data_IF_950970315167
#
_entry.id   IF_950970315167
#
_cell.length_a   1.000
_cell.length_b   1.000
_cell.length_c   1.000
_cell.angle_alpha   90.00
_cell.angle_beta   90.00
_cell.angle_gamma   90.00
#
_symmetry.space_group_name_H-M   'P 1'
#
loop_
_entity.id
_entity.type
_entity.pdbx_description
1 polymer ?
#
# COMPACT_ATOMS: atom_id res chain seq x y z
N UNK A 1 4.93 -15.81 13.08
CA UNK A 1 3.57 -16.07 12.88
C UNK A 1 3.73 -14.35 11.91
N UNK A 2 2.78 -13.97 10.91
CA UNK A 2 3.00 -12.62 10.03
C UNK A 2 1.84 -11.69 10.86
N UNK A 3 1.49 -11.05 11.38
CA UNK A 3 0.13 -10.20 11.41
C UNK A 3 -0.10 -8.51 11.12
N UNK A 4 -1.10 -8.60 9.98
CA UNK A 4 -1.59 -7.16 9.62
C UNK A 4 -1.80 -5.98 10.70
N UNK A 5 -1.46 -4.98 10.89
CA UNK A 5 -2.04 -4.57 12.00
C UNK A 5 -2.99 -3.55 11.40
N UNK A 6 -3.07 -2.99 10.30
CA UNK A 6 -4.31 -2.80 9.66
C UNK A 6 -5.58 -3.79 10.07
N UNK A 7 -5.37 -4.70 9.26
CA UNK A 7 -6.19 -6.23 9.66
C UNK A 7 -6.93 -6.02 11.27
N UNK A 8 -5.54 -6.05 11.98
CA UNK A 8 -5.98 -5.95 13.48
C UNK A 8 -6.65 -4.78 13.46
N UNK A 9 -6.90 -3.64 13.63
CA UNK A 9 -7.44 -2.25 13.41
C UNK A 9 -8.95 -2.33 13.14
N UNK A 10 -9.22 -3.53 12.35
CA UNK A 10 -10.49 -3.57 12.12
C UNK A 10 -11.36 -4.75 12.87
N UNK A 11 -10.58 -5.62 13.04
CA UNK A 11 -10.87 -6.47 14.75
C UNK A 11 -10.70 -5.86 15.98
N UNK A 12 -9.91 -4.55 16.47
CA UNK A 12 -10.22 -3.95 17.60
C UNK A 12 -9.94 -2.55 17.43
N UNK A 13 -10.82 -1.56 17.26
CA UNK A 13 -10.99 -0.34 17.32
C UNK A 13 -9.45 0.52 18.60
N UNK A 14 -8.02 0.92 17.70
CA UNK A 14 -7.57 1.02 18.52
C UNK A 14 -6.78 2.06 17.89
N UNK A 15 -6.01 3.50 18.33
CA UNK A 15 -5.89 3.93 17.76
C UNK A 15 -3.90 4.55 18.15
N UNK A 16 -3.73 3.12 18.77
CA UNK A 16 -2.56 3.07 19.44
C UNK A 16 -1.30 2.95 18.62
N UNK A 17 -0.18 3.64 18.65
CA UNK A 17 1.31 3.12 17.65
C UNK A 17 1.18 1.79 17.45
N UNK A 18 2.10 1.13 16.59
CA UNK A 18 1.77 -0.08 16.48
C UNK A 18 3.29 -0.79 17.26
N UNK A 19 4.10 0.32 17.53
CA UNK A 19 5.23 -0.30 18.59
C UNK A 19 4.89 -0.51 20.06
N UNK A 20 3.92 0.39 20.42
CA UNK A 20 3.03 0.47 21.93
C UNK A 20 1.63 -1.01 21.54
N UNK A 21 1.26 -1.13 20.94
CA UNK A 21 0.86 -2.19 20.22
C UNK A 21 1.53 -3.49 20.67
N UNK A 22 2.54 -3.62 19.69
CA UNK A 22 3.81 -4.76 19.91
C UNK A 22 4.47 -5.10 21.08
N UNK A 23 4.60 -4.01 22.02
CA UNK A 23 5.06 -4.05 23.60
C UNK A 23 3.98 -5.00 24.15
N UNK A 24 2.66 -4.45 24.23
CA UNK A 24 1.43 -5.06 25.18
C UNK A 24 1.52 -6.78 24.45
N UNK A 25 1.27 -6.61 23.16
CA UNK A 25 1.50 -8.27 23.04
C UNK A 25 2.57 -9.18 23.15
N UNK A 26 4.01 -8.36 23.60
CA UNK A 26 4.54 -9.28 23.94
C UNK A 26 4.44 -9.54 25.36
N UNK A 27 4.38 -8.21 26.78
CA UNK A 27 3.54 -8.31 27.89
C UNK A 27 2.81 -9.55 28.26
N UNK A 28 1.91 -9.87 27.17
CA UNK A 28 0.53 -11.00 27.48
C UNK A 28 1.43 -12.19 26.71
N UNK A 29 2.57 -12.43 26.32
CA UNK A 29 3.26 -13.79 25.94
C UNK A 29 2.87 -14.13 24.39
N UNK A 30 2.51 -12.66 23.48
CA UNK A 30 3.10 -12.62 22.65
C UNK A 30 4.20 -12.20 21.92
N UNK A 31 4.82 -13.09 22.09
CA UNK A 31 6.44 -12.17 21.84
C UNK A 31 6.41 -11.36 20.25
N UNK A 32 6.94 -10.32 20.36
CA UNK A 32 6.63 -9.88 18.58
C UNK A 32 8.38 -9.24 18.46
N UNK A 33 8.68 -10.29 17.69
CA UNK A 33 9.98 -10.11 17.24
C UNK A 33 10.96 -9.20 16.16
N UNK A 34 9.59 -8.80 15.34
CA UNK A 34 9.87 -7.64 14.47
C UNK A 34 8.83 -6.70 14.14
N UNK A 35 8.82 -5.95 13.95
CA UNK A 35 8.11 -5.19 13.54
C UNK A 35 8.29 -4.52 12.11
N UNK A 36 7.82 -4.77 10.39
CA UNK A 36 8.11 -4.28 9.51
C UNK A 36 7.04 -3.21 8.86
N UNK A 37 7.64 -2.18 8.30
CA UNK A 37 6.41 -1.65 7.08
C UNK A 37 6.60 -2.14 6.18
N UNK A 38 5.56 -2.58 5.52
CA UNK A 38 5.51 -3.28 4.28
C UNK A 38 4.39 -2.30 3.25
N UNK A 39 4.97 -2.17 2.27
CA UNK A 39 4.33 -1.47 1.03
C UNK A 39 3.83 -2.82 -0.26
N UNK A 40 2.98 -1.95 -0.91
CA UNK A 40 2.33 -2.96 -1.88
C UNK A 40 3.64 -2.34 -3.29
N UNK A 41 4.01 -1.43 -3.11
CA UNK A 41 5.16 -0.92 -3.78
C UNK A 41 6.34 0.32 -3.18
N UNK A 42 7.56 -0.51 -2.95
CA UNK A 42 8.83 0.04 -2.46
C UNK A 42 8.73 1.68 -2.62
N UNK A 43 8.44 2.15 -1.13
CA UNK A 43 8.60 3.86 -1.61
C UNK A 43 6.94 4.86 -1.02
N UNK A 44 6.45 3.92 -1.35
CA UNK A 44 4.69 4.16 -1.47
C UNK A 44 4.61 5.43 -2.00
N UNK A 45 5.42 4.93 -3.77
CA UNK A 45 5.21 6.12 -4.79
C UNK A 45 4.60 7.67 -3.71
N UNK A 46 5.94 7.78 -2.59
CA UNK A 46 5.85 9.15 -2.16
C UNK A 46 6.77 9.82 -3.03
N UNK A 47 5.96 11.67 -3.30
CA UNK A 47 6.36 12.34 -3.58
C UNK A 47 6.21 12.37 -5.21
N UNK A 48 4.99 11.36 -5.52
CA UNK A 48 4.76 11.36 -6.78
C UNK A 48 3.41 11.73 -6.93
N UNK A 49 3.08 12.48 -7.89
CA UNK A 49 1.58 12.98 -8.03
C UNK A 49 1.14 12.86 -9.79
N UNK A 50 -0.07 12.76 -10.02
CA UNK A 50 -0.78 12.77 -11.30
C UNK A 50 -0.24 13.93 -12.01
N UNK A 51 -0.26 14.41 -12.91
CA UNK A 51 0.41 15.36 -13.98
C UNK A 51 -0.32 15.48 -14.99
N UNK A 52 -0.77 16.16 -15.76
CA UNK A 52 -0.97 16.77 -16.82
C UNK A 52 0.19 17.50 -18.35
N UNK A 53 0.64 16.74 -19.42
CA UNK A 53 1.55 17.21 -20.24
C UNK A 53 0.57 18.68 -20.79
N UNK A 54 1.27 19.91 -20.98
CA UNK A 54 0.69 21.20 -21.12
C UNK A 54 1.11 20.70 -22.58
N UNK A 55 2.47 21.10 -22.81
CA UNK A 55 3.12 21.32 -23.86
C UNK A 55 4.16 20.31 -24.65
N UNK A 56 4.39 20.24 -25.44
CA UNK A 56 5.66 19.07 -25.75
C UNK A 56 6.44 19.68 -27.12
N UNK A 57 7.69 20.15 -26.70
CA UNK A 57 8.56 20.81 -27.56
C UNK A 57 10.18 19.71 -27.92
N UNK A 58 10.42 19.94 -28.96
CA UNK A 58 11.84 19.16 -29.53
C UNK A 58 12.90 19.75 -28.37
N UNK A 59 13.48 18.89 -27.68
CA UNK A 59 15.00 20.01 -27.15
C UNK A 59 15.85 20.57 -28.43
N UNK A 60 15.82 21.37 -27.97
CA UNK A 60 17.28 22.28 -28.93
C UNK A 60 18.67 21.56 -28.94
N UNK A 61 18.89 21.11 -27.99
CA UNK A 61 20.41 20.85 -28.15
C UNK A 61 20.31 18.99 -27.97
N UNK A 62 19.28 18.20 -28.30
CA UNK A 62 19.38 16.76 -28.33
C UNK A 62 18.07 16.10 -29.25
N UNK A 63 18.58 15.04 -30.23
CA UNK A 63 17.28 15.11 -31.06
C UNK A 63 16.54 13.96 -30.53
N UNK A 64 16.90 13.09 -29.21
CA UNK A 64 15.80 12.42 -28.84
C UNK A 64 15.02 12.65 -27.27
N UNK A 65 15.05 13.81 -27.03
CA UNK A 65 14.56 14.72 -25.91
C UNK A 65 13.34 15.59 -26.44
N UNK A 66 12.68 15.73 -25.29
CA UNK A 66 11.43 16.91 -25.76
C UNK A 66 11.70 17.65 -24.26
N UNK A 67 11.58 18.46 -24.38
CA UNK A 67 11.04 19.64 -23.28
C UNK A 67 9.54 19.96 -23.05
N UNK A 68 8.80 19.58 -22.01
CA UNK A 68 7.91 19.73 -21.81
C UNK A 68 7.31 20.04 -20.39
N UNK A 69 5.99 21.06 -20.85
CA UNK A 69 5.70 22.10 -19.54
C UNK A 69 4.35 21.07 -18.85
N UNK A 70 4.28 20.81 -18.02
CA UNK A 70 3.39 19.69 -17.04
C UNK A 70 2.66 20.96 -16.03
N UNK A 71 1.52 20.59 -15.46
CA UNK A 71 0.78 20.86 -14.45
C UNK A 71 0.43 20.02 -14.02
N UNK A 72 0.90 20.04 -12.77
CA UNK A 72 0.87 19.57 -11.41
C UNK A 72 -0.20 19.74 -10.12
N UNK A 73 -1.15 20.61 -10.40
CA UNK A 73 -2.21 21.66 -9.72
C UNK A 73 -1.51 22.49 -8.77
N UNK A 74 -0.65 22.61 -8.63
CA UNK A 74 0.10 23.89 -7.75
C UNK A 74 0.11 25.32 -8.17
N UNK A 75 -0.56 25.04 -9.40
CA UNK A 75 -0.63 26.85 -9.97
C UNK A 75 0.62 27.01 -10.94
N UNK A 76 1.49 26.50 -10.65
CA UNK A 76 2.71 27.01 -11.39
C UNK A 76 3.04 25.50 -12.67
N UNK A 77 3.78 25.71 -13.65
CA UNK A 77 3.90 24.73 -14.56
C UNK A 77 5.65 24.60 -14.38
N UNK A 78 5.45 23.61 -14.23
CA UNK A 78 6.75 22.48 -14.89
C UNK A 78 7.43 22.08 -15.68
N UNK A 79 8.48 22.69 -15.90
CA UNK A 79 9.48 22.09 -17.31
C UNK A 79 10.46 20.91 -17.01
N UNK A 80 9.55 19.81 -17.79
CA UNK A 80 10.47 18.59 -17.57
C UNK A 80 10.97 17.95 -18.91
N UNK A 81 12.08 17.59 -19.09
CA UNK A 81 12.97 17.03 -20.02
C UNK A 81 12.61 15.81 -19.70
N UNK A 82 11.84 15.39 -21.18
CA UNK A 82 11.40 13.59 -21.22
C UNK A 82 11.99 12.84 -22.65
N UNK A 83 12.74 11.61 -22.64
CA UNK A 83 13.09 10.91 -23.60
C UNK A 83 11.99 10.44 -23.96
N UNK A 84 11.32 9.30 -23.59
CA UNK A 84 10.21 8.70 -24.15
C UNK A 84 9.42 9.01 -24.99
N UNK A 85 9.26 8.90 -26.54
CA UNK A 85 8.83 8.94 -27.48
C UNK A 85 7.07 9.09 -27.42
N UNK A 86 6.79 8.49 -26.74
CA UNK A 86 4.68 7.95 -26.71
C UNK A 86 4.79 8.92 -25.63
N UNK A 87 5.46 10.23 -25.39
CA UNK A 87 4.73 11.61 -24.92
C UNK A 87 4.19 12.53 -25.59
N UNK A 88 2.97 13.43 -24.97
CA UNK A 88 1.84 13.91 -25.89
C UNK A 88 1.33 14.95 -24.87
N UNK A 89 0.90 16.02 -25.47
CA UNK A 89 -0.06 16.86 -24.93
C UNK A 89 -1.13 16.42 -24.83
N UNK A 90 -1.81 16.50 -24.16
CA UNK A 90 -3.02 16.51 -23.29
C UNK A 90 -3.14 15.29 -22.32
N UNK A 91 -1.79 14.19 -22.38
CA UNK A 91 -1.55 13.14 -21.46
C UNK A 91 -1.95 13.45 -19.93
N UNK A 92 -2.21 12.48 -19.10
CA UNK A 92 -2.40 12.57 -17.93
C UNK A 92 -1.27 11.42 -17.79
N UNK A 93 -0.31 11.92 -17.34
CA UNK A 93 1.17 11.12 -16.43
C UNK A 93 1.48 11.13 -14.85
N UNK A 94 2.34 10.36 -14.31
CA UNK A 94 2.72 10.02 -13.04
C UNK A 94 4.04 10.82 -13.24
N UNK A 95 4.09 12.64 -12.34
CA UNK A 95 5.29 12.66 -12.03
C UNK A 95 5.80 12.85 -10.71
N UNK A 96 7.27 12.34 -11.19
CA UNK A 96 8.17 12.72 -9.32
C UNK A 96 8.65 14.33 -9.33
N UNK A 97 7.92 14.37 -7.92
CA UNK A 97 8.44 15.93 -8.05
C UNK A 97 10.32 15.75 -7.32
N UNK A 98 10.60 16.85 -7.73
CA UNK A 98 12.01 17.52 -6.60
C UNK A 98 11.90 16.77 -5.27
N UNK A 99 12.75 16.19 -5.22
CA UNK A 99 12.97 15.17 -3.58
C UNK A 99 12.35 13.92 -2.98
N UNK A 100 11.59 13.56 -4.45
CA UNK A 100 11.25 12.17 -4.89
C UNK A 100 11.85 11.13 -4.68
N UNK A 101 11.95 9.73 -3.67
CA UNK A 101 13.06 8.72 -3.98
C UNK A 101 12.13 7.61 -5.12
N UNK A 102 12.84 7.63 -6.04
CA UNK A 102 12.71 6.25 -6.88
C UNK A 102 12.96 4.90 -6.59
N UNK A 103 12.04 3.83 -7.32
CA UNK A 103 12.77 2.64 -6.37
C UNK A 103 12.13 1.77 -8.06
N UNK A 104 13.41 1.71 -8.85
CA UNK A 104 13.32 1.49 -10.33
C UNK A 104 13.37 -0.29 -9.66
N UNK A 105 12.45 -1.16 -10.66
CA UNK A 105 12.60 -2.59 -10.57
C UNK A 105 13.77 -3.27 -11.00
N UNK A 106 15.00 -2.00 -11.78
CA UNK A 106 16.41 -2.77 -11.94
C UNK A 106 17.01 -1.13 -11.41
N UNK A 107 18.27 -1.79 -10.97
CA UNK A 107 18.94 -0.82 -10.03
C UNK A 107 18.82 0.27 -9.40
N UNK A 108 19.78 0.60 -8.56
CA UNK A 108 20.32 1.19 -7.05
C UNK A 108 18.59 2.30 -6.96
N UNK A 109 17.60 2.64 -6.00
CA UNK A 109 17.02 3.93 -5.72
C UNK A 109 18.05 5.44 -5.93
N UNK A 110 16.99 6.09 -6.19
CA UNK A 110 17.76 7.50 -6.50
C UNK A 110 16.23 8.33 -6.39
N UNK A 111 17.30 9.42 -5.68
CA UNK A 111 16.11 10.87 -5.64
C UNK A 111 15.95 11.73 -6.59
N UNK A 112 14.99 12.74 -7.10
CA UNK A 112 14.68 13.28 -8.47
C UNK A 112 15.36 14.51 -7.38
N UNK A 113 16.27 15.52 -8.58
CA UNK A 113 17.27 16.69 -8.39
C UNK A 113 16.48 17.36 -9.38
N UNK A 114 16.56 18.91 -8.89
CA UNK A 114 16.36 19.86 -9.90
C UNK A 114 17.95 19.78 -10.71
N UNK A 115 17.62 19.42 -12.30
CA UNK A 115 19.30 19.52 -12.89
C UNK A 115 18.93 20.14 -14.23
N UNK A 116 19.59 20.34 -15.07
CA UNK A 116 19.72 20.93 -16.25
C UNK A 116 20.25 19.91 -17.40
N UNK A 117 19.49 19.32 -17.66
CA UNK A 117 19.60 18.57 -19.30
C UNK A 117 20.17 19.25 -20.32
N UNK A 118 21.48 18.91 -20.77
CA UNK A 118 21.80 19.76 -22.06
C UNK A 118 21.09 21.40 -21.89
N UNK A 119 21.34 22.25 -20.96
CA UNK A 119 20.67 23.74 -20.99
C UNK A 119 19.29 24.10 -20.89
N UNK A 120 18.82 23.02 -20.69
CA UNK A 120 17.52 23.10 -20.46
C UNK A 120 16.95 22.25 -19.26
N UNK A 121 15.95 23.51 -18.15
CA UNK A 121 16.05 22.56 -16.99
C UNK A 121 14.86 21.64 -16.23
N UNK A 122 14.70 20.93 -15.42
CA UNK A 122 14.26 19.95 -15.57
C UNK A 122 13.49 19.40 -13.76
N UNK A 123 12.86 19.96 -13.70
CA UNK A 123 12.08 20.51 -11.84
C UNK A 123 11.41 19.14 -11.74
N UNK A 124 11.46 17.81 -12.60
CA UNK A 124 10.91 16.55 -12.27
C UNK A 124 11.24 15.75 -13.29
N UNK A 125 10.62 14.58 -13.11
CA UNK A 125 10.50 13.48 -14.03
C UNK A 125 8.86 13.06 -14.80
N UNK A 126 8.84 12.35 -15.96
CA UNK A 126 7.81 11.70 -15.60
C UNK A 126 8.13 10.38 -16.06
N UNK A 127 7.54 9.89 -15.13
CA UNK A 127 7.55 8.62 -15.01
C UNK A 127 6.88 7.29 -15.93
N UNK A 128 7.63 6.08 -15.88
CA UNK A 128 7.72 5.11 -17.00
C UNK A 128 6.95 3.55 -15.45
N UNK A 129 6.37 2.87 -15.83
CA UNK A 129 6.15 1.84 -14.87
C UNK A 129 7.58 1.24 -14.11
N UNK A 130 8.08 0.55 -14.65
CA UNK A 130 9.68 0.11 -14.67
C UNK A 130 10.36 1.22 -13.53
N UNK A 131 10.50 2.17 -13.36
CA UNK A 131 11.33 3.43 -12.53
C UNK A 131 10.72 3.44 -11.11
N UNK A 132 9.14 3.33 -11.09
CA UNK A 132 8.62 3.24 -9.92
C UNK A 132 8.09 1.85 -9.52
N UNK A 133 8.06 0.88 -9.40
CA UNK A 133 7.91 -0.56 -9.22
C UNK A 133 6.60 -0.55 -9.28
N UNK A 134 6.18 -0.22 -10.69
CA UNK A 134 4.29 -0.91 -10.77
C UNK A 134 4.55 -1.91 -11.71
N UNK A 135 5.56 -2.25 -12.60
CA UNK A 135 5.72 -2.84 -13.78
C UNK A 135 7.15 -3.10 -14.86
N UNK A 136 7.08 -3.72 -15.23
CA UNK A 136 8.60 -4.03 -16.02
C UNK A 136 8.43 -3.65 -17.56
N UNK A 137 7.25 -3.16 -17.54
CA UNK A 137 7.11 -2.36 -19.63
C UNK A 137 8.55 -0.89 -19.42
N UNK A 138 9.20 -1.24 -19.92
CA UNK A 138 10.14 0.01 -21.21
C UNK A 138 9.91 0.62 -22.23
N UNK A 139 7.99 0.60 -22.41
CA UNK A 139 8.20 0.59 -23.77
C UNK A 139 7.91 2.38 -23.54
N UNK A 140 8.07 3.01 -22.72
CA UNK A 140 7.89 4.89 -22.42
C UNK A 140 7.32 5.00 -21.01
N UNK A 141 6.89 6.26 -20.98
CA UNK A 141 5.52 6.69 -19.79
C UNK A 141 4.47 6.05 -19.82
N UNK A 142 4.49 6.16 -18.48
CA UNK A 142 3.04 5.67 -18.12
C UNK A 142 1.80 6.81 -18.35
N UNK A 143 1.36 6.52 -19.70
CA UNK A 143 -0.12 7.43 -19.22
C UNK A 143 -1.42 6.97 -18.76
N UNK A 144 -2.21 7.59 -18.00
CA UNK A 144 -3.07 7.57 -17.14
C UNK A 144 -4.44 7.54 -17.94
N UNK A 145 -5.25 7.33 -17.26
CA UNK A 145 -7.07 7.54 -17.23
C UNK A 145 -7.45 9.14 -17.66
N UNK A 146 -7.93 9.42 -18.43
CA UNK A 146 -8.14 10.80 -18.55
C UNK A 146 -9.32 11.64 -17.36
N UNK A 147 -10.14 10.65 -17.03
CA UNK A 147 -10.32 11.38 -15.50
C UNK A 147 -9.56 11.47 -14.07
N UNK A 148 -8.36 11.14 -14.87
CA UNK A 148 -7.33 11.45 -13.57
C UNK A 148 -7.49 12.49 -13.20
N UNK A 149 -6.92 12.78 -11.99
CA UNK A 149 -7.49 14.34 -11.06
C UNK A 149 -5.78 14.81 -11.18
N UNK A 150 -5.72 15.68 -11.59
CA UNK A 150 -4.31 16.95 -11.50
C UNK A 150 -3.74 16.86 -10.16
N UNK A 151 -2.77 16.79 -9.64
CA UNK A 151 -2.72 17.58 -8.33
C UNK A 151 -2.79 15.95 -7.57
N UNK A 152 -3.57 14.69 -7.63
CA UNK A 152 -3.92 13.78 -7.02
C UNK A 152 -2.32 13.17 -6.65
N UNK A 153 -2.01 12.49 -5.40
CA UNK A 153 -0.91 11.47 -4.99
C UNK A 153 -1.04 10.56 -6.10
N UNK A 154 -0.04 10.20 -6.59
CA UNK A 154 -0.16 8.58 -6.95
C UNK A 154 -0.59 7.76 -6.48
N UNK A 155 0.00 7.33 -5.23
CA UNK A 155 -0.56 6.87 -3.65
C UNK A 155 -1.78 6.37 -3.90
N UNK A 156 -2.65 7.38 -4.12
CA UNK A 156 -3.94 7.67 -3.68
C UNK A 156 -4.82 6.90 -5.64
N UNK A 157 -4.38 7.42 -6.55
CA UNK A 157 -4.76 6.81 -7.89
C UNK A 157 -4.77 5.02 -7.72
N UNK A 158 -3.32 4.61 -7.56
CA UNK A 158 -3.19 3.48 -7.37
C UNK A 158 -3.84 2.49 -6.41
N UNK A 159 -4.30 3.30 -5.57
CA UNK A 159 -4.49 2.76 -4.35
C UNK A 159 -3.39 2.09 -3.70
N UNK A 160 -2.36 2.74 -3.31
CA UNK A 160 -1.02 1.89 -2.62
C UNK A 160 -1.40 1.66 -1.03
N UNK A 161 -1.81 0.47 -0.98
CA UNK A 161 -1.58 0.20 0.57
C UNK A 161 -0.33 0.18 1.57
N UNK A 162 -0.38 1.05 2.65
CA UNK A 162 1.11 0.34 3.45
C UNK A 162 0.39 0.13 4.39
N UNK A 163 0.84 -1.13 5.00
CA UNK A 163 0.70 -1.86 6.66
C UNK A 163 1.81 -1.79 7.49
N UNK A 164 2.10 -2.15 8.49
CA UNK A 164 2.66 -2.48 9.91
C UNK A 164 2.89 -4.23 10.00
N UNK A 165 3.30 -4.66 9.87
CA UNK A 165 2.98 -6.05 9.83
C UNK A 165 3.82 -6.64 11.12
N UNK A 166 3.23 -6.79 12.50
CA UNK A 166 4.04 -7.89 13.17
C UNK A 166 4.27 -9.69 13.15
N UNK A 167 6.16 -9.58 13.47
CA UNK A 167 6.13 -10.97 13.26
C UNK A 167 5.96 -11.81 14.48
N UNK A 168 5.24 -12.47 15.40
CA UNK A 168 5.32 -13.00 16.66
C UNK A 168 5.77 -14.38 16.51
N UNK A 169 6.50 -14.87 17.23
CA UNK A 169 7.14 -15.41 17.81
C UNK A 169 6.52 -16.84 18.70
N UNK A 170 5.60 -17.35 17.96
CA UNK A 170 4.01 -18.11 18.80
C UNK A 170 4.84 -19.25 19.38
N UNK A 171 4.64 -19.43 20.50
CA UNK A 171 4.52 -20.63 21.40
C UNK A 171 3.78 -21.98 20.98
N UNK A 172 3.53 -23.08 21.19
CA UNK A 172 3.16 -24.50 20.86
C UNK A 172 1.49 -24.26 21.80
N UNK A 173 1.59 -23.54 22.67
CA UNK A 173 0.50 -23.70 23.52
C UNK A 173 -0.49 -22.52 23.12
N UNK A 174 -0.49 -21.84 22.16
CA UNK A 174 -0.85 -20.75 21.78
C UNK A 174 -1.72 -20.89 20.57
N UNK A 175 -1.69 -22.03 20.15
CA UNK A 175 -2.73 -22.24 18.95
C UNK A 175 -3.81 -20.91 18.54
N UNK A 176 -4.68 -21.08 19.75
CA UNK A 176 -5.50 -19.94 19.50
C UNK A 176 -5.03 -18.20 19.18
N UNK A 177 -3.75 -18.14 19.05
CA UNK A 177 -3.39 -16.91 18.68
C UNK A 177 -2.97 -17.16 17.22
N UNK A 178 -3.04 -18.18 16.48
CA UNK A 178 -2.55 -18.40 15.14
C UNK A 178 -3.43 -17.50 14.11
N UNK A 179 -3.79 -16.52 14.57
CA UNK A 179 -5.10 -15.98 13.55
C UNK A 179 -4.92 -14.36 14.04
N UNK A 180 -4.97 -13.69 13.11
CA UNK A 180 -5.76 -12.42 13.69
C UNK A 180 -6.64 -11.85 14.63
N UNK A 181 -7.71 -12.58 14.02
CA UNK A 181 -8.55 -12.90 15.80
C UNK A 181 -8.56 -13.25 17.15
N UNK A 182 -7.35 -14.30 17.24
CA UNK A 182 -6.81 -14.53 18.11
C UNK A 182 -6.00 -13.46 19.07
N UNK A 183 -4.90 -13.46 18.07
CA UNK A 183 -3.88 -11.51 18.15
C UNK A 183 -5.04 -10.78 19.02
N UNK A 184 -6.22 -10.43 18.54
CA UNK A 184 -7.11 -9.27 18.45
C UNK A 184 -7.87 -9.46 19.89
N UNK A 185 -8.39 -10.64 20.53
CA UNK A 185 -8.37 -11.65 21.38
C UNK A 185 -7.55 -11.29 22.58
N UNK A 186 -6.21 -11.27 22.61
CA UNK A 186 -5.29 -11.00 23.67
C UNK A 186 -5.40 -9.72 23.56
N UNK A 187 -5.39 -8.60 22.23
CA UNK A 187 -4.81 -7.08 22.62
C UNK A 187 -5.96 -6.47 23.33
N UNK A 188 -7.65 -7.37 23.57
CA UNK A 188 -8.62 -6.52 23.65
C UNK A 188 -8.58 -6.89 25.17
N UNK A 189 -8.03 -8.08 25.40
CA UNK A 189 -8.15 -8.79 26.98
C UNK A 189 -6.83 -7.96 27.92
N UNK A 190 -5.59 -7.27 27.27
CA UNK A 190 -4.63 -6.45 27.83
C UNK A 190 -5.66 -5.00 27.61
N UNK A 191 -5.90 -4.62 27.23
CA UNK A 191 -6.61 -3.42 26.76
C UNK A 191 -7.23 -2.61 27.84
N UNK A 192 -8.13 -3.85 28.22
CA UNK A 192 -9.09 -3.87 28.85
C UNK A 192 -8.71 -4.06 30.39
N UNK A 193 -7.44 -4.66 30.49
CA UNK A 193 -6.68 -4.65 32.11
C UNK A 193 -6.07 -3.04 32.09
N UNK A 194 -5.62 -2.84 31.28
CA UNK A 194 -4.66 -1.51 31.44
C UNK A 194 -5.21 -0.30 31.55
N UNK A 195 -7.00 0.12 31.34
CA UNK A 195 -7.00 0.52 31.05
C UNK A 195 -8.74 0.97 31.62
N UNK A 196 -8.65 0.30 33.15
CA UNK A 196 -10.31 -0.19 33.09
C UNK A 196 -11.34 1.22 33.40
N UNK A 197 -10.21 2.59 33.42
CA UNK A 197 -11.41 4.20 34.12
C UNK A 197 -11.35 4.47 32.66
N UNK A 198 -11.33 4.12 31.28
CA UNK A 198 -11.04 5.05 29.94
C UNK A 198 -12.75 4.68 29.85
N UNK A 199 -13.71 5.47 29.32
CA UNK A 199 -14.93 5.47 28.86
C UNK A 199 -14.42 5.52 27.15
N UNK A 200 -13.53 6.17 26.88
CA UNK A 200 -12.52 6.45 25.27
C UNK A 200 -12.22 4.61 24.54
N UNK A 201 -11.63 3.95 25.81
CA UNK A 201 -11.06 2.81 25.14
C UNK A 201 -11.84 1.51 25.62
N UNK A 202 -13.15 1.22 25.07
CA UNK A 202 -13.87 0.20 25.77
C UNK A 202 -14.06 -1.17 24.76
N UNK A 203 -12.48 -1.71 24.43
CA UNK A 203 -12.14 -2.44 23.61
C UNK A 203 -12.67 -3.62 23.33
N UNK A 204 -13.45 -3.87 22.52
CA UNK A 204 -14.15 -4.67 21.65
C UNK A 204 -13.50 -5.41 20.95
N UNK A 205 -14.00 -6.77 20.55
CA UNK A 205 -13.74 -7.44 19.50
C UNK A 205 -15.00 -6.97 18.29
N UNK A 206 -14.94 -6.72 17.12
CA UNK A 206 -15.55 -6.19 16.41
C UNK A 206 -15.15 -7.50 15.06
N UNK A 207 -16.40 -8.37 14.98
CA UNK A 207 -15.92 -9.24 14.03
C UNK A 207 -17.06 -8.62 12.82
N UNK A 208 -16.48 -9.43 11.39
CA UNK A 208 -17.19 -8.82 10.33
C UNK A 208 -18.15 -9.50 10.26
N UNK A 209 -19.32 -8.92 9.88
CA UNK A 209 -20.92 -9.39 9.73
C UNK A 209 -21.06 -10.50 8.73
N UNK A 210 -21.79 -11.39 8.79
CA UNK A 210 -22.27 -12.39 7.90
C UNK A 210 -23.53 -12.40 7.49
N UNK A 211 -24.03 -11.69 7.94
CA UNK A 211 -25.36 -11.52 7.68
C UNK A 211 -26.30 -11.53 6.37
N UNK A 212 -25.34 -10.76 5.07
CA UNK A 212 -25.28 -11.14 4.02
C UNK A 212 -25.31 -12.37 3.30
N UNK A 213 -24.87 -13.29 4.19
CA UNK A 213 -24.87 -14.61 3.45
C UNK A 213 -25.92 -15.58 3.37
N UNK A 214 -26.39 -15.62 2.19
CA UNK A 214 -27.37 -16.48 1.57
C UNK A 214 -27.28 -17.86 0.84
N UNK A 215 -27.81 -18.74 1.66
CA UNK A 215 -27.96 -20.27 0.81
C UNK A 215 -28.36 -19.64 -0.59
N UNK A 216 -27.65 -19.76 -1.59
CA UNK A 216 -28.25 -19.40 -3.03
C UNK A 216 -29.45 -21.03 -3.33
N UNK A 217 -28.90 -22.01 -3.45
CA UNK A 217 -29.45 -23.32 -3.53
C UNK A 217 -29.48 -24.18 -2.95
N UNK A 218 -30.37 -25.44 -2.80
CA UNK A 218 -30.15 -26.71 -1.74
C UNK A 218 -30.27 -27.87 -2.28
N UNK A 219 -30.09 -27.52 -3.80
CA UNK A 219 -30.33 -28.70 -4.88
C UNK A 219 -29.32 -29.97 -5.71
N UNK A 220 -28.40 -29.09 -5.06
CA UNK A 220 -27.48 -29.84 -5.23
C UNK A 220 -26.77 -30.77 -3.72
N UNK A 221 -27.26 -32.18 -3.41
CA UNK A 221 -26.85 -33.03 -2.41
C UNK A 221 -25.50 -33.68 -2.98
N UNK A 222 -24.45 -33.09 -1.68
CA UNK A 222 -22.75 -33.73 -2.28
C UNK A 222 -23.49 -35.02 -0.87
N UNK A 223 -23.51 -36.27 -1.08
CA UNK A 223 -23.06 -37.17 0.29
C UNK A 223 -21.80 -36.92 0.86
N UNK A 224 -21.96 -36.73 2.32
CA UNK A 224 -20.44 -36.87 2.95
C UNK A 224 -20.41 -37.78 3.62
N UNK A 225 -19.72 -38.56 4.14
CA UNK A 225 -19.59 -40.01 5.12
C UNK A 225 -17.91 -39.62 5.96
N UNK A 226 -18.23 -39.45 7.11
CA UNK A 226 -16.64 -39.10 8.35
C UNK A 226 -17.04 -40.34 8.71
N UNK A 227 -15.89 -41.59 8.13
CA UNK A 227 -15.55 -42.83 8.55
C UNK A 227 -14.96 -42.69 9.76
N UNK A 228 -14.61 -41.67 10.55
CA UNK A 228 -13.70 -41.58 11.61
C UNK A 228 -13.82 -40.54 11.98
N UNK A 229 -15.32 -40.46 13.21
CA UNK A 229 -15.67 -39.69 13.89
C UNK A 229 -14.94 -38.98 15.22
N UNK A 230 -13.54 -39.88 15.26
CA UNK A 230 -12.74 -39.62 16.51
C UNK A 230 -11.65 -38.64 16.04
N UNK A 231 -10.80 -38.74 15.00
CA UNK A 231 -10.30 -38.01 14.28
C UNK A 231 -10.97 -36.62 13.54
N UNK A 232 -12.28 -36.78 12.95
CA UNK A 232 -12.83 -35.49 13.14
C UNK A 232 -14.07 -35.60 13.13
N UNK A 233 -14.12 -34.65 14.38
CA UNK A 233 -15.46 -34.82 15.14
C UNK A 233 -16.61 -33.80 14.36
N UNK A 234 -16.11 -32.83 13.35
CA UNK A 234 -17.02 -31.68 12.76
C UNK A 234 -16.41 -31.57 11.70
N UNK A 235 -17.18 -32.15 10.23
CA UNK A 235 -16.86 -31.26 8.98
C UNK A 235 -18.20 -30.44 8.44
N UNK A 236 -18.03 -29.46 7.61
CA UNK A 236 -18.50 -28.37 7.91
C UNK A 236 -18.14 -28.05 5.84
N UNK A 237 -19.11 -28.33 5.09
CA UNK A 237 -18.98 -28.95 3.17
C UNK A 237 -20.04 -27.54 2.95
#
# INVERSE_FOLDING_TARGET
MKISYNWLKEYVKTDLPAEETGKLLTDCGLEVESIEKVETVKGGLKGMVVGEVKTKEKHPDADRLSVTTVDIGIGALLNIVCGASNVVAGQKVVIATIGAMLYPTTGEPFEIKKSKIRGQLSEGMICAEDEIGLGTSHEGIMVLDAEAKIGMAAKDYFKIDEDIVFEIGLTPNRADAASHIGVARDLVAVLSVINPKSEILNPKLELPSVDTFKVDTTDRIIEVVVEDAIACPRYSG
#
